data_IF_072626804103
#
_entry.id   IF_072626804103
#
_cell.length_a   1.000
_cell.length_b   1.000
_cell.length_c   1.000
_cell.angle_alpha   90.00
_cell.angle_beta   90.00
_cell.angle_gamma   90.00
#
_symmetry.space_group_name_H-M   'P 1'
#
loop_
_entity.id
_entity.type
_entity.pdbx_description
1 polymer ?
#
# COMPACT_ATOMS: atom_id res chain seq x y z
N UNK A 1 -8.90 -41.47 23.42
CA UNK A 1 -9.02 -42.66 22.82
C UNK A 1 -8.13 -43.82 23.12
N UNK A 2 -8.82 -44.76 24.43
CA UNK A 2 -8.41 -45.62 25.28
C UNK A 2 -8.74 -47.17 25.20
N UNK A 3 -8.25 -48.04 24.37
CA UNK A 3 -8.64 -48.98 24.13
C UNK A 3 -8.60 -50.19 25.45
N UNK A 4 -10.18 -51.07 25.60
CA UNK A 4 -9.89 -52.13 26.64
C UNK A 4 -9.24 -53.32 26.46
N UNK A 5 -9.29 -54.38 27.37
CA UNK A 5 -8.70 -55.77 27.19
C UNK A 5 -9.24 -56.72 26.22
N UNK A 6 -10.27 -56.44 26.05
CA UNK A 6 -11.36 -57.40 25.27
C UNK A 6 -11.13 -57.65 23.67
N UNK A 7 -10.12 -56.60 23.00
CA UNK A 7 -10.52 -56.50 21.83
C UNK A 7 -9.27 -57.91 20.84
N UNK A 8 -9.72 -58.54 19.83
CA UNK A 8 -9.13 -59.49 18.80
C UNK A 8 -7.43 -58.45 18.35
N UNK A 9 -7.26 -59.58 18.01
CA UNK A 9 -5.61 -58.77 17.51
C UNK A 9 -5.68 -58.30 16.56
N UNK A 10 -4.95 -57.49 16.23
CA UNK A 10 -4.64 -56.42 14.81
C UNK A 10 -4.25 -57.40 13.91
N UNK A 11 -5.04 -57.42 12.70
CA UNK A 11 -4.75 -58.40 11.47
C UNK A 11 -3.97 -57.44 10.70
N UNK A 12 -2.90 -58.46 10.11
CA UNK A 12 -1.89 -57.59 8.94
C UNK A 12 -2.35 -56.78 8.07
N UNK A 13 -3.86 -56.82 7.75
CA UNK A 13 -4.81 -55.74 7.02
C UNK A 13 -5.30 -54.39 7.98
N UNK A 14 -5.16 -54.55 9.01
CA UNK A 14 -6.13 -53.88 9.94
C UNK A 14 -4.70 -52.42 10.21
N UNK A 15 -3.17 -53.50 10.18
CA UNK A 15 -1.98 -52.51 10.53
C UNK A 15 -1.94 -51.47 8.63
N UNK A 16 -2.12 -52.29 7.78
CA UNK A 16 -1.85 -51.64 6.55
C UNK A 16 -2.69 -50.79 6.38
N UNK A 17 -4.07 -50.97 6.82
CA UNK A 17 -5.10 -49.89 6.83
C UNK A 17 -5.08 -48.49 7.42
N UNK A 18 -4.29 -48.94 9.01
CA UNK A 18 -4.00 -47.84 9.40
C UNK A 18 -2.93 -46.95 8.95
N UNK A 19 -1.50 -47.93 8.40
CA UNK A 19 -0.47 -47.07 7.60
C UNK A 19 -1.04 -46.16 6.35
N UNK A 20 -1.35 -46.60 5.92
CA UNK A 20 -2.13 -46.06 4.52
C UNK A 20 -3.25 -44.43 5.25
N UNK A 21 -3.73 -44.95 6.12
CA UNK A 21 -4.71 -43.88 7.00
C UNK A 21 -3.75 -42.77 7.40
N UNK A 22 -2.87 -43.29 7.81
CA UNK A 22 -1.89 -42.30 8.57
C UNK A 22 -0.61 -41.62 7.45
N UNK A 23 -0.74 -42.43 6.51
CA UNK A 23 0.20 -41.46 4.99
C UNK A 23 -0.61 -40.50 4.71
N UNK A 24 -1.77 -40.44 4.87
CA UNK A 24 -2.97 -39.52 3.66
C UNK A 24 -3.50 -38.57 4.57
N UNK A 25 -3.82 -38.76 6.26
CA UNK A 25 -3.35 -37.84 7.28
C UNK A 25 -2.71 -36.95 7.35
N UNK A 26 -1.09 -37.66 7.65
CA UNK A 26 0.29 -37.13 7.31
C UNK A 26 0.15 -35.91 6.64
N UNK A 27 0.19 -36.50 5.42
CA UNK A 27 0.05 -35.23 4.21
C UNK A 27 -0.77 -34.40 4.11
N UNK A 28 -2.19 -34.64 5.05
CA UNK A 28 -3.48 -33.33 4.73
C UNK A 28 -3.07 -32.65 5.98
N UNK A 29 -2.59 -32.77 7.05
CA UNK A 29 -2.49 -32.43 8.00
C UNK A 29 -1.12 -31.87 7.50
N UNK A 30 -0.20 -31.95 7.48
CA UNK A 30 1.42 -31.12 6.63
C UNK A 30 0.83 -29.90 5.68
N UNK A 31 -0.05 -30.11 4.98
CA UNK A 31 -0.42 -29.55 4.04
C UNK A 31 -1.45 -28.16 4.60
N UNK A 32 -2.28 -28.47 5.55
CA UNK A 32 -2.92 -27.72 5.95
C UNK A 32 -2.08 -27.05 7.26
N UNK A 33 -1.06 -27.36 7.93
CA UNK A 33 -0.12 -26.41 8.74
C UNK A 33 0.73 -25.82 7.66
N UNK A 34 1.03 -25.99 6.48
CA UNK A 34 1.71 -25.06 5.66
C UNK A 34 1.05 -23.90 4.98
N UNK A 35 -0.38 -24.43 4.33
CA UNK A 35 -1.40 -23.29 4.19
C UNK A 35 -1.67 -21.90 5.73
N UNK A 36 -1.73 -23.08 6.55
CA UNK A 36 -1.94 -21.97 7.78
C UNK A 36 -0.68 -21.02 8.19
N UNK A 37 0.41 -21.27 8.08
CA UNK A 37 1.86 -21.06 7.96
C UNK A 37 1.79 -19.47 6.79
N UNK A 38 1.68 -19.88 5.84
CA UNK A 38 1.40 -19.03 4.85
C UNK A 38 0.58 -18.11 5.22
N UNK A 39 -1.35 -18.13 5.25
CA UNK A 39 -2.17 -17.06 5.58
C UNK A 39 -1.40 -16.01 6.83
N UNK A 40 -0.87 -17.04 7.63
CA UNK A 40 -0.47 -16.24 9.10
C UNK A 40 0.45 -14.77 8.43
N UNK A 41 1.86 -15.26 7.41
CA UNK A 41 2.32 -14.43 6.71
C UNK A 41 1.84 -13.34 5.75
N UNK A 42 1.04 -14.17 5.64
CA UNK A 42 0.28 -12.82 4.66
C UNK A 42 -0.63 -11.49 5.28
N UNK A 43 -1.02 -12.22 6.61
CA UNK A 43 -1.71 -11.49 7.42
C UNK A 43 -1.00 -10.60 8.35
N UNK A 44 0.17 -10.61 8.82
CA UNK A 44 1.16 -10.05 9.33
C UNK A 44 2.12 -8.85 8.26
N UNK A 45 1.88 -9.55 6.91
CA UNK A 45 2.51 -8.21 6.06
C UNK A 45 1.28 -7.23 5.85
N UNK A 46 -0.42 -7.88 5.72
CA UNK A 46 -1.20 -6.83 5.18
C UNK A 46 -1.89 -5.86 6.51
N UNK A 47 -1.16 -6.55 7.92
CA UNK A 47 -1.57 -5.66 8.78
C UNK A 47 -1.00 -4.63 8.81
N UNK A 48 0.63 -4.62 8.18
CA UNK A 48 1.44 -3.63 8.68
C UNK A 48 1.14 -2.51 7.29
N UNK A 49 0.27 -2.94 6.78
CA UNK A 49 -0.19 -2.02 5.83
C UNK A 49 -1.67 -1.51 5.67
N UNK A 50 -2.32 -1.48 6.64
CA UNK A 50 -3.45 -1.04 7.38
C UNK A 50 -3.30 0.20 7.36
N UNK A 51 -4.40 1.12 6.63
CA UNK A 51 -4.45 2.23 6.33
C UNK A 51 -4.07 3.14 7.95
N UNK A 52 -3.70 4.17 7.70
CA UNK A 52 -3.93 5.04 8.93
C UNK A 52 -4.69 5.86 9.03
N UNK A 53 -5.66 5.96 9.91
CA UNK A 53 -6.61 7.09 10.32
C UNK A 53 -6.24 8.15 10.04
N UNK A 54 -7.14 9.19 9.33
CA UNK A 54 -6.65 10.16 8.89
C UNK A 54 -6.34 11.65 9.89
N UNK A 55 -5.35 12.20 9.78
CA UNK A 55 -5.08 13.55 10.65
C UNK A 55 -6.20 14.54 10.80
N UNK A 56 -6.94 15.28 11.91
CA UNK A 56 -7.77 16.47 11.67
C UNK A 56 -6.60 17.06 11.34
N UNK A 57 -6.71 18.19 10.57
CA UNK A 57 -6.30 19.08 10.07
C UNK A 57 -7.23 20.38 9.81
N UNK A 58 -6.60 21.81 10.16
CA UNK A 58 -7.81 23.11 10.51
C UNK A 58 -7.87 23.35 8.83
N UNK A 59 -8.83 23.79 8.62
CA UNK A 59 -9.48 24.01 7.50
C UNK A 59 -9.56 23.01 6.09
N UNK A 60 -9.37 21.97 6.78
CA UNK A 60 -9.17 20.85 5.48
C UNK A 60 -10.59 19.49 5.83
N UNK A 61 -11.10 18.79 5.17
CA UNK A 61 -11.87 18.02 5.31
C UNK A 61 -11.32 16.88 4.43
N UNK A 62 -11.06 15.55 5.41
CA UNK A 62 -10.10 14.58 4.91
C UNK A 62 -11.22 13.38 5.20
N UNK A 63 -11.60 12.83 3.93
CA UNK A 63 -11.62 11.18 3.71
C UNK A 63 -11.20 10.35 3.15
N UNK A 64 -11.05 8.95 3.31
CA UNK A 64 -10.38 8.09 2.76
C UNK A 64 -11.04 6.93 2.67
N UNK A 65 -11.28 5.81 1.76
CA UNK A 65 -12.14 4.43 1.73
C UNK A 65 -10.61 3.50 0.99
N UNK A 66 -10.40 2.35 1.68
CA UNK A 66 -9.91 1.26 0.81
C UNK A 66 -10.22 -0.01 0.84
N UNK A 67 -9.95 -0.70 -0.30
CA UNK A 67 -11.22 -1.68 -0.36
C UNK A 67 -9.85 -2.51 -0.73
N UNK A 68 -9.68 -3.80 0.11
CA UNK A 68 -8.38 -4.96 -0.03
C UNK A 68 -8.98 -5.71 -1.03
N UNK A 69 -8.97 -6.52 -1.92
CA UNK A 69 -8.86 -7.28 -2.66
C UNK A 69 -9.08 -8.84 -1.71
N UNK A 70 -9.97 -8.88 -1.80
CA UNK A 70 -10.75 -10.62 -0.77
C UNK A 70 -10.46 -11.78 -1.26
N UNK A 71 -9.39 -12.22 -1.88
CA UNK A 71 -8.51 -13.11 -2.18
C UNK A 71 -7.83 -13.47 -0.68
N UNK A 72 -7.76 -14.14 0.14
CA UNK A 72 -7.17 -14.47 1.23
C UNK A 72 -5.75 -14.59 1.45
N UNK A 73 -5.16 -14.67 0.35
CA UNK A 73 -3.59 -15.22 -0.34
C UNK A 73 -3.40 -14.25 -1.03
N UNK A 74 -3.86 -12.99 -1.36
CA UNK A 74 -3.24 -11.86 -2.23
C UNK A 74 -3.24 -10.58 -1.20
N UNK A 75 -1.62 -10.03 -1.22
CA UNK A 75 -1.57 -9.12 -0.17
C UNK A 75 -1.89 -8.05 -1.93
N UNK A 76 -2.62 -6.69 -1.22
CA UNK A 76 -2.28 -5.54 -2.04
C UNK A 76 -1.51 -4.87 -2.27
N UNK A 77 -0.74 -4.52 -3.26
CA UNK A 77 0.11 -3.39 -3.80
C UNK A 77 -0.51 -1.94 -3.22
N UNK A 78 -1.44 -1.78 -3.14
CA UNK A 78 -2.11 -0.32 -3.02
C UNK A 78 -1.75 0.30 -1.55
N UNK A 79 -1.30 1.65 -1.27
CA UNK A 79 -0.98 1.98 -0.10
C UNK A 79 -1.23 3.61 -0.37
N UNK A 80 -1.85 4.46 1.10
CA UNK A 80 -1.77 5.63 0.99
C UNK A 80 -1.44 5.71 2.32
N UNK A 81 -1.25 7.24 2.81
CA UNK A 81 -0.88 7.63 3.84
C UNK A 81 -1.00 9.11 3.60
N UNK A 82 -1.58 9.89 4.99
CA UNK A 82 -1.79 11.50 4.76
C UNK A 82 -1.12 11.90 6.31
N UNK A 83 -0.10 12.98 6.09
CA UNK A 83 0.23 13.35 7.81
C UNK A 83 0.21 14.80 7.67
N UNK A 84 0.07 15.34 9.15
CA UNK A 84 -0.08 16.90 9.34
C UNK A 84 1.55 17.62 8.58
N UNK A 85 1.47 18.54 8.08
CA UNK A 85 2.94 18.91 7.44
C UNK A 85 3.05 20.19 8.36
N UNK A 86 4.21 20.04 8.52
CA UNK A 86 5.33 21.35 9.39
C UNK A 86 4.75 22.56 9.32
N UNK A 87 4.77 22.94 7.93
CA UNK A 87 4.00 23.97 7.22
C UNK A 87 2.93 24.80 7.22
N UNK A 88 1.91 23.79 8.00
CA UNK A 88 0.35 23.95 7.64
C UNK A 88 0.05 23.16 6.95
N UNK A 89 -1.30 22.93 7.16
CA UNK A 89 -1.61 21.72 6.09
C UNK A 89 -1.59 20.29 6.28
N UNK A 90 -1.82 19.55 5.24
CA UNK A 90 -1.63 18.07 5.05
C UNK A 90 -0.06 17.42 3.63
N UNK A 91 0.53 16.61 3.99
CA UNK A 91 1.19 16.12 2.99
C UNK A 91 0.33 14.33 3.00
N UNK A 92 0.44 14.22 1.83
CA UNK A 92 -0.03 13.12 1.48
C UNK A 92 0.41 11.88 0.20
N UNK A 93 0.31 10.65 0.20
CA UNK A 93 0.84 9.95 -0.74
C UNK A 93 0.18 8.73 -0.84
N UNK A 94 -0.18 8.02 -2.35
CA UNK A 94 -0.94 6.93 -2.59
C UNK A 94 0.26 6.24 -3.48
N UNK A 95 -0.14 5.20 -3.95
CA UNK A 95 -0.01 4.27 -4.77
C UNK A 95 -0.06 2.95 -5.11
N UNK A 96 0.17 2.58 -6.13
CA UNK A 96 0.12 0.80 -6.21
C UNK A 96 1.25 0.20 -6.95
N UNK A 97 1.94 -0.99 -6.36
CA UNK A 97 2.96 -1.44 -6.46
C UNK A 97 2.71 -2.63 -8.20
N UNK A 98 3.32 -2.46 -9.06
CA UNK A 98 3.42 -3.21 -10.05
C UNK A 98 3.60 -5.03 -9.72
N UNK A 99 2.86 -5.82 -9.47
CA UNK A 99 2.40 -7.03 -9.13
C UNK A 99 1.72 -7.78 -8.27
N UNK A 100 1.48 -8.55 -7.42
CA UNK A 100 0.72 -9.49 -6.50
C UNK A 100 1.78 -10.19 -6.02
N UNK A 101 1.09 -10.75 -3.85
CA UNK A 101 2.13 -11.34 -3.42
C UNK A 101 3.01 -10.67 -2.44
N UNK A 102 3.83 -11.52 -1.86
CA UNK A 102 4.63 -10.84 -1.14
C UNK A 102 5.60 -10.11 -1.11
N UNK A 103 5.95 -9.86 -2.17
CA UNK A 103 6.94 -9.38 -3.51
C UNK A 103 6.58 -7.72 -3.07
N UNK A 104 5.71 -7.86 -3.73
CA UNK A 104 4.77 -6.28 -4.02
C UNK A 104 4.89 -5.87 -2.73
N UNK A 105 4.25 -6.65 -1.67
CA UNK A 105 4.13 -6.43 -0.04
C UNK A 105 5.31 -5.71 0.27
N UNK A 106 6.29 -6.02 0.34
CA UNK A 106 8.12 -5.27 0.79
C UNK A 106 8.18 -4.38 0.34
N UNK A 107 8.01 -4.14 -1.34
CA UNK A 107 8.12 -2.83 -1.87
C UNK A 107 7.38 -1.83 -1.43
N UNK A 108 5.63 -2.23 -1.40
CA UNK A 108 5.00 -0.62 -0.95
C UNK A 108 5.20 -0.56 0.68
N UNK A 109 5.87 -1.82 1.45
CA UNK A 109 6.08 -1.47 2.75
C UNK A 109 7.51 -0.12 2.49
N UNK A 110 8.47 -0.93 1.95
CA UNK A 110 9.56 0.23 1.78
C UNK A 110 9.19 1.80 1.44
N UNK A 111 8.54 1.89 0.62
CA UNK A 111 7.83 2.79 -0.04
C UNK A 111 7.25 3.48 0.75
N UNK A 112 6.82 3.46 1.76
CA UNK A 112 5.64 3.76 2.56
C UNK A 112 6.70 4.61 3.44
N UNK A 113 7.64 3.44 4.21
CA UNK A 113 8.50 4.15 4.96
C UNK A 113 9.28 4.88 4.57
N UNK A 114 9.91 4.63 3.65
CA UNK A 114 10.67 5.95 2.46
C UNK A 114 9.74 7.02 2.61
N UNK A 115 9.13 7.24 2.09
CA UNK A 115 7.65 8.53 2.70
C UNK A 115 7.39 9.15 3.81
N UNK A 116 7.13 8.28 4.40
CA UNK A 116 6.95 8.81 6.02
C UNK A 116 8.23 9.29 6.50
N UNK A 117 9.26 9.00 6.20
CA UNK A 117 10.61 9.47 6.52
C UNK A 117 10.98 10.49 6.17
N UNK A 118 10.66 10.46 4.61
CA UNK A 118 10.62 12.01 4.17
C UNK A 118 9.65 12.99 4.42
N UNK A 119 8.65 12.74 4.90
CA UNK A 119 7.51 13.59 5.01
C UNK A 119 7.76 14.35 6.89
N UNK A 120 8.57 13.43 7.84
CA UNK A 120 8.68 14.00 9.11
C UNK A 120 10.44 14.39 8.71
N UNK A 121 11.11 14.22 8.02
CA UNK A 121 12.66 14.88 8.20
C UNK A 121 12.84 16.08 7.13
N UNK A 122 11.76 16.54 6.37
CA UNK A 122 11.47 17.69 5.88
C UNK A 122 10.43 18.85 5.91
N UNK A 123 10.77 19.49 6.31
CA UNK A 123 10.19 21.01 6.96
C UNK A 123 9.25 21.64 6.01
N UNK A 124 9.42 21.22 4.90
CA UNK A 124 8.54 21.64 4.04
C UNK A 124 8.40 20.76 2.96
N UNK A 125 7.04 20.77 2.24
CA UNK A 125 6.36 20.04 0.92
C UNK A 125 7.03 20.14 -0.50
N UNK A 126 7.94 19.05 -0.91
CA UNK A 126 8.53 19.52 -2.08
C UNK A 126 8.29 18.22 -2.94
N UNK A 127 6.95 17.91 -3.07
CA UNK A 127 6.36 16.87 -3.42
C UNK A 127 7.20 15.92 -4.66
N UNK A 128 7.98 16.71 -5.83
CA UNK A 128 9.07 16.71 -6.80
C UNK A 128 10.26 15.79 -6.28
N UNK A 129 10.61 16.89 -5.58
CA UNK A 129 11.74 16.23 -5.26
C UNK A 129 11.71 14.92 -3.93
N UNK A 130 10.59 14.89 -3.61
CA UNK A 130 10.22 13.65 -2.83
C UNK A 130 9.68 12.25 -3.48
N UNK A 131 9.55 12.98 -4.90
CA UNK A 131 9.18 11.73 -5.38
C UNK A 131 10.40 10.96 -6.45
N UNK A 132 11.54 12.25 -6.78
CA UNK A 132 12.38 11.87 -6.75
C UNK A 132 13.82 11.26 -6.62
N UNK A 133 13.68 11.48 -5.08
CA UNK A 133 14.40 10.88 -4.03
C UNK A 133 13.73 8.94 -3.93
N UNK A 134 12.51 9.05 -4.01
CA UNK A 134 12.15 7.98 -3.37
C UNK A 134 12.26 6.89 -4.94
N UNK A 135 12.09 7.41 -6.43
CA UNK A 135 12.80 6.73 -7.18
C UNK A 135 13.80 6.35 -7.49
N UNK A 136 14.81 6.98 -6.89
CA UNK A 136 16.56 6.81 -6.37
C UNK A 136 16.66 5.32 -5.69
N UNK A 137 15.18 5.29 -5.12
CA UNK A 137 15.61 4.05 -3.77
C UNK A 137 14.81 3.01 -4.47
N UNK A 138 14.08 3.28 -5.41
CA UNK A 138 13.13 1.80 -6.11
C UNK A 138 14.08 1.61 -7.09
N UNK A 139 14.90 2.61 -8.00
CA UNK A 139 16.08 1.96 -8.89
C UNK A 139 17.00 1.01 -8.52
N UNK A 140 17.21 1.89 -6.87
CA UNK A 140 18.25 0.62 -6.52
C UNK A 140 17.85 -0.66 -5.50
N UNK A 141 16.80 -0.68 -5.99
CA UNK A 141 15.93 -2.11 -4.86
C UNK A 141 15.71 -3.05 -6.24
N UNK A 142 16.21 -3.05 -7.03
CA UNK A 142 15.61 -3.64 -8.49
C UNK A 142 14.43 -3.26 -9.63
N UNK A 143 14.17 -4.85 -9.99
CA UNK A 143 13.49 -4.71 -11.72
C UNK A 143 12.04 -4.19 -11.50
N UNK A 144 11.25 -3.56 -10.71
CA UNK A 144 9.67 -3.67 -9.82
C UNK A 144 9.38 -1.98 -10.23
N UNK A 145 8.09 -1.85 -10.64
CA UNK A 145 7.64 -0.33 -10.63
C UNK A 145 6.44 -0.20 -9.69
N UNK A 146 6.79 1.07 -9.64
CA UNK A 146 5.25 1.76 -8.80
C UNK A 146 4.59 2.90 -9.12
N UNK A 147 3.23 3.23 -9.19
CA UNK A 147 2.76 3.93 -9.56
C UNK A 147 2.55 5.00 -8.46
N UNK A 148 2.43 6.16 -8.14
CA UNK A 148 2.80 6.84 -6.87
C UNK A 148 2.09 8.47 -7.40
N UNK A 149 1.43 8.84 -6.75
CA UNK A 149 1.06 9.95 -6.47
C UNK A 149 1.30 10.71 -4.86
N UNK A 150 2.02 11.87 -4.83
CA UNK A 150 2.50 12.60 -3.56
C UNK A 150 1.99 13.85 -3.41
N UNK A 151 1.75 14.66 -2.63
CA UNK A 151 1.56 15.91 -3.06
C UNK A 151 1.37 16.81 -1.09
N UNK A 152 0.81 17.57 -1.25
CA UNK A 152 0.59 18.53 0.00
C UNK A 152 -0.60 19.65 -0.44
N UNK A 153 -1.80 19.87 0.91
CA UNK A 153 -2.52 20.58 0.88
C UNK A 153 -2.79 21.53 2.18
N UNK A 154 -2.63 22.63 1.83
CA UNK A 154 -2.85 24.03 3.03
C UNK A 154 -4.13 24.66 2.17
N UNK A 155 -4.55 25.43 3.51
CA UNK A 155 -5.63 25.90 3.52
C UNK A 155 -5.30 27.19 3.22
N UNK A 156 -5.87 28.50 2.93
CA UNK A 156 -5.14 29.85 3.01
C UNK A 156 -6.17 30.64 3.09
N UNK A 157 -6.01 31.70 3.59
CA UNK A 157 -6.91 32.51 4.27
C UNK A 157 -8.33 33.34 3.77
N UNK A 158 -8.09 33.22 2.27
CA UNK A 158 -9.63 33.49 1.19
C UNK A 158 -10.29 32.00 1.25
N UNK A 159 -10.30 31.48 2.13
CA UNK A 159 -11.33 29.61 2.74
C UNK A 159 -10.57 28.80 1.14
N UNK A 160 -9.44 29.29 0.43
CA UNK A 160 -9.15 27.72 -0.85
C UNK A 160 -8.66 27.34 -0.85
N UNK A 161 -7.98 26.24 -0.97
CA UNK A 161 -7.03 25.13 -0.51
C UNK A 161 -5.64 25.31 -1.71
N UNK A 162 -4.74 25.01 -1.60
CA UNK A 162 -3.62 24.86 -2.26
C UNK A 162 -3.11 23.63 -2.24
N UNK A 163 -3.67 22.73 -3.43
CA UNK A 163 -2.95 21.46 -3.59
C UNK A 163 -1.45 21.60 -4.89
N UNK A 164 -0.24 20.81 -4.19
CA UNK A 164 0.22 20.70 -5.06
C UNK A 164 0.93 18.91 -5.13
N UNK A 165 0.99 18.64 -6.32
CA UNK A 165 0.99 17.37 -6.90
C UNK A 165 2.09 17.02 -7.28
N UNK A 166 2.86 15.64 -7.16
CA UNK A 166 3.68 15.61 -8.36
C UNK A 166 3.40 13.59 -8.23
N UNK A 167 3.12 13.24 -9.29
CA UNK A 167 3.06 11.63 -10.16
C UNK A 167 4.19 11.22 -10.39
N UNK A 168 3.94 9.82 -10.62
CA UNK A 168 4.63 8.82 -11.61
C UNK A 168 4.55 7.53 -11.21
N UNK A 169 4.43 7.05 -12.43
CA UNK A 169 3.96 5.96 -13.53
C UNK A 169 3.05 6.40 -14.18
N UNK A 170 1.71 5.50 -14.48
CA UNK A 170 0.30 5.35 -15.35
C UNK A 170 -0.67 5.43 -14.63
N UNK A 171 -1.05 6.27 -14.08
CA UNK A 171 -2.35 6.38 -13.05
C UNK A 171 -3.34 6.25 -13.78
N UNK A 172 -3.88 5.12 -13.34
CA UNK A 172 -5.43 4.94 -13.74
C UNK A 172 -6.10 5.91 -12.98
N UNK A 173 -7.00 6.98 -14.41
CA UNK A 173 -7.68 7.51 -13.99
C UNK A 173 -8.63 8.42 -12.46
N UNK A 174 -7.11 9.00 -12.15
CA UNK A 174 -7.45 9.43 -10.89
C UNK A 174 -8.56 11.04 -11.13
N UNK A 175 -9.34 10.50 -11.10
CA UNK A 175 -10.86 12.09 -11.04
C UNK A 175 -10.19 12.75 -10.00
N UNK A 176 -9.80 14.07 -10.09
CA UNK A 176 -9.77 14.79 -9.21
C UNK A 176 -11.67 15.76 -9.57
N UNK A 177 -12.02 15.40 -9.25
CA UNK A 177 -13.23 16.45 -9.09
C UNK A 177 -13.53 17.55 -8.37
N UNK A 178 -12.98 18.24 -8.51
CA UNK A 178 -13.46 19.63 -8.18
C UNK A 178 -15.26 20.60 -7.87
N UNK A 179 -15.82 21.06 -7.29
CA UNK A 179 -17.00 21.22 -8.19
C UNK A 179 -16.68 22.94 -8.42
N UNK A 180 -15.82 23.68 -8.12
CA UNK A 180 -15.99 24.90 -9.28
C UNK A 180 -14.27 25.17 -9.27
N UNK A 181 -13.82 25.66 -10.55
CA UNK A 181 -12.64 25.96 -11.15
C UNK A 181 -11.31 25.68 -11.02
N UNK A 182 -10.60 25.06 -12.28
CA UNK A 182 -9.51 24.79 -12.21
C UNK A 182 -8.90 25.18 -12.97
N UNK A 183 -7.15 25.42 -12.30
CA UNK A 183 -6.04 26.09 -13.05
C UNK A 183 -5.05 25.04 -12.91
N UNK A 184 -4.37 24.76 -13.91
CA UNK A 184 -3.44 24.17 -14.55
C UNK A 184 -2.32 24.54 -14.35
N UNK A 185 -1.20 24.83 -13.50
CA UNK A 185 0.07 25.67 -13.95
C UNK A 185 1.23 24.23 -14.11
N UNK A 186 2.07 24.36 -15.20
CA UNK A 186 3.01 23.80 -16.20
C UNK A 186 3.22 22.19 -15.31
N UNK A 187 3.30 21.47 -15.92
CA UNK A 187 3.96 20.35 -16.03
C UNK A 187 5.30 20.30 -16.34
N UNK A 188 6.45 19.97 -15.45
CA UNK A 188 7.47 19.23 -15.60
C UNK A 188 7.95 17.84 -16.09
N UNK A 189 8.21 17.63 -17.49
CA UNK A 189 8.95 15.75 -17.72
C UNK A 189 9.76 15.61 -17.78
N UNK A 190 10.22 14.46 -16.60
CA UNK A 190 11.55 14.05 -16.81
C UNK A 190 11.83 13.61 -18.26
N UNK A 191 13.00 14.04 -19.19
CA UNK A 191 13.50 13.68 -20.18
C UNK A 191 14.60 12.23 -20.09
N UNK A 192 14.25 11.63 -19.31
CA UNK A 192 15.18 10.42 -19.60
C UNK A 192 14.46 9.26 -19.51
N UNK A 193 14.41 8.55 -21.12
CA UNK A 193 13.66 7.46 -21.81
C UNK A 193 13.96 6.39 -20.96
N UNK A 194 13.80 6.00 -19.38
CA UNK A 194 13.72 4.77 -18.78
C UNK A 194 13.76 5.23 -17.47
N UNK A 195 12.62 5.23 -16.84
CA UNK A 195 12.76 5.30 -15.26
C UNK A 195 11.74 4.42 -14.57
N UNK A 196 11.60 3.92 -13.56
CA UNK A 196 10.43 3.08 -12.97
C UNK A 196 9.82 4.15 -12.90
N UNK A 197 9.77 4.70 -12.60
CA UNK A 197 8.78 6.01 -12.33
C UNK A 197 8.64 7.18 -13.41
N UNK A 198 7.90 7.11 -14.36
CA UNK A 198 7.71 8.22 -15.16
C UNK A 198 7.32 9.61 -14.28
N UNK A 199 8.16 10.82 -14.03
CA UNK A 199 7.36 11.97 -13.33
C UNK A 199 6.91 13.12 -13.80
N UNK A 200 5.65 13.84 -13.04
CA UNK A 200 4.78 14.98 -13.41
C UNK A 200 4.25 16.09 -12.59
N UNK A 201 4.54 17.00 -12.57
CA UNK A 201 3.96 18.11 -11.62
C UNK A 201 2.83 18.63 -12.03
N UNK A 202 1.92 18.92 -10.39
CA UNK A 202 0.68 19.74 -11.03
C UNK A 202 0.54 20.48 -9.80
N UNK A 203 0.31 22.20 -9.78
CA UNK A 203 0.25 23.05 -9.15
C UNK A 203 -1.56 23.18 -8.78
N UNK A 204 -2.64 23.37 -8.05
CA UNK A 204 -3.96 23.40 -8.32
C UNK A 204 -4.15 24.48 -6.68
N UNK A 205 -5.17 25.45 -7.05
CA UNK A 205 -5.66 26.07 -5.66
C UNK A 205 -7.21 25.72 -6.25
N UNK A 206 -7.72 25.35 -5.36
CA UNK A 206 -9.52 25.17 -5.06
C UNK A 206 -10.35 25.76 -3.72
N UNK A 207 -11.70 26.46 -4.49
CA UNK A 207 -12.14 27.65 -2.92
C UNK A 207 -12.70 26.16 -2.55
N UNK A 208 -13.12 25.94 -1.01
CA UNK A 208 -13.78 25.25 0.00
C UNK A 208 -15.05 25.12 -0.20
N UNK A 209 -15.89 24.85 -0.40
CA UNK A 209 -17.25 24.68 -0.21
C UNK A 209 -17.42 24.37 1.50
N UNK A 210 -17.74 26.30 2.01
CA UNK A 210 -18.47 26.22 3.35
C UNK A 210 -19.92 26.02 3.55
N UNK A 211 -20.08 25.02 4.26
CA UNK A 211 -21.13 24.13 4.69
C UNK A 211 -21.44 22.79 5.11
#
# INVERSE_FOLDING_TARGET
MLRGPERARLEDADIELAHQFAERAGLALATAALYSQQAHTIAVLQAGMAPEPLPVADGLGLGAAYRPAAEALRVSGDYYHVAPCPAGGVTFFFGDVSGKGAEAAVLAGHVRQSMRTLAMVRRGSDPLSDLLLLNDLVISAGHRFTTLVTGSARPRDDGSVKVEIASGGHLPRSRFVATERWRRSSARACSSGWCPIPVSAVRSSASNPVS
#
